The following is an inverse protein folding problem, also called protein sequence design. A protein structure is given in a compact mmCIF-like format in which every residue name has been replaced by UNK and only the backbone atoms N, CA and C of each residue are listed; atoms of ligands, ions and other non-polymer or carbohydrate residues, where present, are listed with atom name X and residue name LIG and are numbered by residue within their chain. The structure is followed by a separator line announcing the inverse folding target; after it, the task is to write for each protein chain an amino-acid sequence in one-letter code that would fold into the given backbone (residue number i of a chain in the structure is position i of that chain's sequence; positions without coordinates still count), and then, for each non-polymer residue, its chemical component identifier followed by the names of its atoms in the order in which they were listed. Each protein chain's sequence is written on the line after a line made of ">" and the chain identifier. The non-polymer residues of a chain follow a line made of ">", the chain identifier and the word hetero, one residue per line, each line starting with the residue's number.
data_IF_775788756021
#
_entry.id   IF_775788756021
#
_cell.length_a   1.000
_cell.length_b   1.000
_cell.length_c   1.000
_cell.angle_alpha   90.00
_cell.angle_beta   90.00
_cell.angle_gamma   90.00
#
_symmetry.space_group_name_H-M   'P 1'
#
loop_
_entity.id
_entity.type
_entity.pdbx_description
1 polymer ?
#
# COMPACT_ATOMS: atom_id res chain seq x y z
N UNK A 1 26.25 -15.74 6.31
CA UNK A 1 26.49 -14.66 7.00
C UNK A 1 25.09 -13.81 7.24
N UNK A 2 24.69 -13.21 8.29
CA UNK A 2 23.36 -12.36 8.76
C UNK A 2 23.41 -10.80 8.22
N UNK A 3 22.51 -10.84 7.60
CA UNK A 3 21.81 -9.44 7.20
C UNK A 3 22.08 -8.18 8.65
N UNK A 4 23.06 -7.11 7.98
CA UNK A 4 22.29 -6.05 9.49
C UNK A 4 20.89 -5.44 9.27
N UNK A 5 20.58 -5.65 8.17
CA UNK A 5 18.92 -5.28 8.06
C UNK A 5 18.00 -6.65 8.79
N UNK A 6 17.59 -6.06 9.88
CA UNK A 6 16.25 -7.04 10.56
C UNK A 6 15.39 -7.00 10.29
N UNK A 7 14.59 -6.15 9.55
CA UNK A 7 13.10 -5.74 9.29
C UNK A 7 13.17 -4.51 8.18
N UNK A 8 11.59 -4.24 8.62
CA UNK A 8 10.84 -2.88 7.74
C UNK A 8 10.59 -1.82 9.02
N UNK A 9 10.87 -0.92 8.71
CA UNK A 9 10.50 0.13 9.95
C UNK A 9 8.77 0.26 9.34
N UNK A 10 9.12 1.46 8.51
CA UNK A 10 8.28 2.15 7.47
C UNK A 10 8.14 1.72 6.36
N UNK A 11 6.89 2.42 5.38
CA UNK A 11 6.68 2.26 4.15
C UNK A 11 6.29 3.84 4.13
N UNK A 12 6.87 4.80 3.18
CA UNK A 12 6.56 6.26 3.45
C UNK A 12 6.06 6.68 1.30
N UNK A 13 4.84 7.33 1.41
CA UNK A 13 4.61 7.95 -0.04
C UNK A 13 4.89 9.19 -0.04
N UNK A 14 5.04 10.22 -1.15
CA UNK A 14 4.95 11.31 -0.78
C UNK A 14 3.82 11.70 -1.12
N UNK A 15 3.12 13.00 -0.79
CA UNK A 15 1.75 13.68 -1.00
C UNK A 15 2.60 15.15 -1.24
N UNK A 16 1.22 15.75 -1.80
CA UNK A 16 1.05 17.47 -1.93
C UNK A 16 0.19 17.80 -0.70
N UNK A 17 -1.02 17.30 -0.39
CA UNK A 17 -1.72 17.52 0.71
C UNK A 17 -1.89 16.16 1.14
N UNK A 18 -1.14 16.07 2.56
CA UNK A 18 -0.94 15.30 3.84
C UNK A 18 -2.46 14.75 4.14
N UNK A 19 -3.44 15.77 4.72
CA UNK A 19 -4.86 15.63 5.01
C UNK A 19 -5.37 14.85 4.12
N UNK A 20 -5.85 15.01 2.63
CA UNK A 20 -6.31 14.80 1.65
C UNK A 20 -5.82 13.22 2.23
N UNK A 21 -4.48 12.46 2.01
CA UNK A 21 -4.29 11.49 1.81
C UNK A 21 -4.71 10.65 2.95
N UNK A 22 -4.42 11.41 4.07
CA UNK A 22 -4.57 10.72 5.17
C UNK A 22 -6.41 9.88 5.36
N UNK A 23 -7.30 11.49 4.66
CA UNK A 23 -8.94 10.64 4.29
C UNK A 23 -8.85 9.73 3.38
N UNK A 24 -7.90 9.40 2.26
CA UNK A 24 -8.52 8.04 1.98
C UNK A 24 -7.77 7.33 2.65
N UNK A 25 -6.42 7.26 3.00
CA UNK A 25 -5.72 5.51 3.84
C UNK A 25 -6.91 6.01 5.01
N UNK A 26 -7.50 6.19 6.03
CA UNK A 26 -8.02 5.79 6.61
C UNK A 26 -9.70 5.80 6.73
N UNK A 27 -10.28 6.49 6.08
CA UNK A 27 -11.54 6.54 5.58
C UNK A 27 -12.00 5.86 4.27
N UNK A 28 -11.17 5.92 3.66
CA UNK A 28 -11.51 4.79 1.51
C UNK A 28 -10.81 3.32 2.15
N UNK A 29 -9.72 3.49 2.42
CA UNK A 29 -8.98 2.18 2.79
C UNK A 29 -9.43 1.52 3.69
N UNK A 30 -9.50 2.33 5.30
CA UNK A 30 -10.18 1.79 6.23
C UNK A 30 -8.60 1.09 7.54
N UNK A 31 -7.64 2.16 6.95
CA UNK A 31 -6.62 1.79 7.98
C UNK A 31 -6.32 2.27 9.30
N UNK A 32 -5.64 1.89 10.48
CA UNK A 32 -6.17 2.49 11.26
C UNK A 32 -5.05 3.39 11.45
N UNK A 33 -5.32 4.61 12.43
CA UNK A 33 -4.38 5.78 12.24
C UNK A 33 -3.37 5.52 13.74
N UNK A 34 -2.16 5.92 13.21
CA UNK A 34 -1.51 5.90 14.72
C UNK A 34 -1.87 6.93 15.72
N UNK A 35 -2.24 6.43 17.00
CA UNK A 35 -2.39 7.45 17.91
C UNK A 35 -1.58 8.81 18.48
N UNK A 36 -0.37 8.79 17.82
CA UNK A 36 0.40 10.01 17.96
C UNK A 36 0.40 11.15 16.62
N UNK A 37 0.50 10.37 15.36
CA UNK A 37 1.34 10.42 14.25
C UNK A 37 -0.04 10.73 13.39
N UNK A 38 -0.25 11.92 12.63
CA UNK A 38 -1.73 12.41 12.09
C UNK A 38 -1.23 11.76 10.94
N UNK A 39 -0.09 11.77 10.28
CA UNK A 39 -0.29 10.94 8.69
C UNK A 39 0.51 9.71 8.44
N UNK A 40 0.61 8.96 9.70
CA UNK A 40 1.04 7.40 10.06
C UNK A 40 -0.04 7.01 10.33
N UNK A 41 0.05 5.32 9.65
CA UNK A 41 -1.41 4.43 9.96
C UNK A 41 -0.54 3.30 10.11
N UNK A 42 -1.40 1.98 10.65
CA UNK A 42 -1.19 0.37 10.70
C UNK A 42 -1.91 0.06 9.91
N UNK A 43 -1.12 -0.97 9.19
CA UNK A 43 -1.57 -2.13 7.96
C UNK A 43 -0.51 -3.18 8.45
N UNK A 44 -1.34 -4.13 9.27
CA UNK A 44 -0.95 -4.99 10.30
C UNK A 44 0.08 -4.40 11.65
N UNK A 45 0.86 -4.82 11.22
CA UNK A 45 1.88 -4.44 12.38
C UNK A 45 3.92 -3.74 11.75
N UNK A 46 3.04 -3.26 10.14
CA UNK A 46 4.02 -2.18 9.84
C UNK A 46 3.72 -1.07 9.52
N UNK A 47 4.16 0.10 9.94
CA UNK A 47 3.87 1.44 9.58
C UNK A 47 3.94 1.85 7.91
N UNK A 48 2.83 2.53 7.70
CA UNK A 48 2.85 3.41 6.41
C UNK A 48 2.47 4.56 6.63
N UNK A 49 3.31 5.52 6.01
CA UNK A 49 3.44 7.18 6.13
C UNK A 49 3.39 7.54 5.17
N UNK A 50 2.61 8.83 5.01
CA UNK A 50 2.17 9.84 4.35
C UNK A 50 3.41 11.29 4.11
N UNK A 51 4.37 11.60 3.61
CA UNK A 51 4.96 12.61 3.33
C UNK A 51 5.07 13.96 2.63
N UNK A 52 5.18 15.24 3.08
CA UNK A 52 5.36 16.32 1.78
C UNK A 52 6.26 16.66 1.74
N UNK A 53 7.34 15.96 -0.20
CA UNK A 53 8.54 16.26 0.19
C UNK A 53 8.94 17.84 0.44
N UNK A 54 8.10 18.93 0.11
CA UNK A 54 8.07 20.37 0.05
C UNK A 54 8.19 20.49 1.16
N UNK A 55 8.48 20.31 2.53
CA UNK A 55 8.84 19.72 3.69
C UNK A 55 10.19 20.24 4.39
N UNK A 56 10.56 18.85 3.08
CA UNK A 56 12.09 19.08 3.64
C UNK A 56 12.69 19.51 2.08
N UNK A 57 12.41 20.59 1.22
CA UNK A 57 12.86 21.17 0.41
C UNK A 57 12.62 20.30 -1.38
N UNK A 58 12.17 19.24 -1.17
CA UNK A 58 13.04 18.25 -2.53
C UNK A 58 11.04 18.64 -3.22
N UNK A 59 11.39 18.03 -4.05
CA UNK A 59 10.39 18.10 -5.35
C UNK A 59 9.25 17.07 -5.33
N UNK A 60 7.76 17.56 -5.38
CA UNK A 60 7.17 16.31 -5.08
C UNK A 60 6.78 15.51 -6.67
N UNK A 61 7.51 13.78 -6.28
CA UNK A 61 6.74 13.32 -7.43
C UNK A 61 6.47 11.97 -6.89
N UNK A 62 5.25 11.40 -7.70
CA UNK A 62 4.36 10.10 -7.27
C UNK A 62 5.26 9.40 -7.49
N UNK A 63 5.04 8.18 -6.25
CA UNK A 63 6.00 6.63 -6.77
C UNK A 63 4.75 6.53 -7.91
N UNK A 64 6.16 5.67 -8.96
CA UNK A 64 5.50 4.56 -9.32
C UNK A 64 5.94 3.49 -9.89
N UNK A 65 5.20 2.82 -10.67
CA UNK A 65 5.67 1.41 -10.67
C UNK A 65 6.45 0.07 -9.75
N UNK A 66 6.49 0.90 -8.35
CA UNK A 66 7.49 0.28 -7.25
C UNK A 66 5.28 -0.02 -6.31
N UNK A 67 4.76 -0.35 -7.00
CA UNK A 67 3.08 -0.79 -6.30
C UNK A 67 3.48 -1.55 -4.59
N UNK A 68 2.50 -0.69 -3.80
CA UNK A 68 2.88 -1.35 -2.62
C UNK A 68 1.83 -2.59 -2.61
N UNK A 69 1.62 -3.52 -2.27
CA UNK A 69 1.25 -4.44 -1.82
C UNK A 69 -0.03 -4.59 -0.91
N UNK A 70 -0.73 -4.28 -0.89
CA UNK A 70 -2.12 -4.46 0.10
C UNK A 70 -2.41 -5.17 0.42
N UNK A 71 -2.28 -6.72 1.39
CA UNK A 71 -2.97 -7.92 1.72
C UNK A 71 -4.22 -7.85 2.15
N UNK A 72 -5.29 -8.05 1.13
CA UNK A 72 -6.26 -8.50 1.00
C UNK A 72 -6.79 -10.11 1.11
N UNK A 73 -7.95 -10.60 1.97
CA UNK A 73 -8.17 -12.08 2.01
C UNK A 73 -9.14 -12.79 0.40
N UNK A 74 -9.40 -11.81 -0.28
CA UNK A 74 -10.62 -11.61 -1.74
C UNK A 74 -10.45 -10.69 -2.29
N UNK A 75 -9.32 -10.94 -3.27
CA UNK A 75 -9.54 -9.30 -4.25
C UNK A 75 -10.29 -8.70 -4.69
N UNK A 76 -10.77 -9.96 -5.44
CA UNK A 76 -12.55 -8.86 -6.15
C UNK A 76 -13.42 -8.79 -5.13
N UNK A 77 -13.61 -9.31 -3.51
CA UNK A 77 -14.57 -8.40 -2.97
C UNK A 77 -14.03 -7.31 -2.42
N UNK A 78 -12.79 -7.96 -2.08
CA UNK A 78 -12.10 -5.64 -1.99
C UNK A 78 -12.41 -4.82 -3.06
N UNK A 79 -11.76 -5.63 -4.34
CA UNK A 79 -12.23 -4.11 -5.58
C UNK A 79 -13.48 -3.81 -5.06
N UNK A 80 -14.68 -4.66 -5.07
CA UNK A 80 -15.89 -4.07 -5.07
C UNK A 80 -16.30 -3.19 -3.97
N UNK A 81 -15.47 -3.42 -2.83
CA UNK A 81 -16.18 -2.96 -1.97
C UNK A 81 -15.01 -1.17 -2.03
N UNK A 82 -13.96 -1.40 -2.76
CA UNK A 82 -13.45 0.34 -2.65
C UNK A 82 -14.22 0.53 -4.02
N UNK A 83 -14.25 0.03 -4.99
CA UNK A 83 -15.15 0.69 -6.11
C UNK A 83 -16.52 1.69 -5.56
N UNK A 84 -16.99 0.81 -5.10
CA UNK A 84 -18.33 1.30 -4.12
C UNK A 84 -17.71 2.81 -2.82
N UNK A 85 -16.57 2.55 -3.00
CA UNK A 85 -16.05 4.07 -2.43
C UNK A 85 -15.85 5.14 -3.63
N UNK A 86 -15.64 4.83 -4.07
CA UNK A 86 -14.98 5.80 -5.41
C UNK A 86 -13.74 5.51 -5.78
N UNK A 87 -13.11 4.36 -5.37
CA UNK A 87 -11.72 4.35 -6.03
C UNK A 87 -11.65 3.54 -7.21
N UNK A 88 -10.93 3.92 -8.64
CA UNK A 88 -10.69 3.34 -9.84
C UNK A 88 -9.86 2.36 -9.70
N UNK A 89 -9.93 1.38 -10.57
CA UNK A 89 -8.55 0.31 -10.18
C UNK A 89 -8.10 0.64 -12.16
N UNK A 90 -7.05 0.39 -12.15
CA UNK A 90 -6.70 0.61 -13.72
C UNK A 90 -6.59 -1.09 -13.69
N UNK A 91 -6.99 -1.28 -15.06
CA UNK A 91 -7.26 -2.87 -15.97
C UNK A 91 -8.26 -3.31 -15.19
N UNK A 92 -8.05 -4.78 -15.46
CA UNK A 92 -8.66 -5.57 -14.94
C UNK A 92 -7.92 -6.67 -13.56
N UNK A 93 -8.51 -7.19 -12.92
CA UNK A 93 -7.88 -7.84 -11.64
C UNK A 93 -7.53 -9.14 -12.27
N UNK A 94 -6.36 -9.46 -12.15
CA UNK A 94 -5.26 -10.46 -12.66
C UNK A 94 -4.97 -11.33 -12.07
N UNK A 95 -4.30 -12.70 -12.28
CA UNK A 95 -3.95 -13.98 -11.97
C UNK A 95 -2.32 -14.47 -12.19
N UNK A 96 -1.65 -14.13 -11.58
CA UNK A 96 0.27 -14.34 -11.69
C UNK A 96 0.27 -16.03 -11.41
N UNK A 97 -0.31 -17.10 -10.85
CA UNK A 97 -0.27 -18.38 -11.38
C UNK A 97 0.09 -18.40 -10.06
N UNK A 98 0.14 -17.63 -9.06
CA UNK A 98 0.58 -17.62 -7.90
C UNK A 98 -0.40 -16.99 -6.72
N UNK A 99 -0.75 -15.07 -7.27
CA UNK A 99 -1.22 -14.15 -6.74
C UNK A 99 -2.11 -13.89 -7.23
N UNK A 100 -3.37 -13.23 -6.66
CA UNK A 100 -4.19 -12.28 -7.39
C UNK A 100 -3.99 -10.88 -7.18
N UNK A 101 -3.75 -9.79 -8.11
CA UNK A 101 -3.50 -8.86 -8.18
C UNK A 101 -4.79 -7.66 -8.41
N UNK A 102 -4.90 -6.14 -8.13
CA UNK A 102 -5.57 -5.65 -8.37
C UNK A 102 -5.16 -4.00 -8.34
N UNK A 103 -4.52 -3.03 -9.51
CA UNK A 103 -3.92 -1.78 -9.30
C UNK A 103 -4.79 -0.78 -9.36
N UNK A 104 -4.34 0.00 -8.42
CA UNK A 104 -5.02 0.86 -8.39
C UNK A 104 -3.85 2.63 -7.68
N UNK A 105 -4.34 3.43 -7.68
CA UNK A 105 -3.82 4.86 -7.06
C UNK A 105 -3.96 5.62 -6.00
N UNK A 106 -3.34 5.91 -4.95
CA UNK A 106 -3.92 6.78 -3.66
C UNK A 106 -4.19 8.27 -4.92
N UNK A 107 -4.82 9.27 -4.24
CA UNK A 107 -4.90 10.43 -4.14
C UNK A 107 -3.59 11.37 -4.99
N UNK A 108 -2.74 11.44 -4.85
CA UNK A 108 -1.43 12.11 -5.18
C UNK A 108 -0.87 10.94 -6.50
N UNK A 109 -1.48 9.78 -6.69
CA UNK A 109 -0.81 9.05 -7.85
C UNK A 109 0.10 8.07 -7.75
N UNK A 110 0.83 7.51 -6.13
CA UNK A 110 1.60 6.69 -5.98
C UNK A 110 0.71 5.21 -6.14
N UNK A 111 1.35 4.42 -6.75
CA UNK A 111 1.11 3.49 -7.39
C UNK A 111 0.74 1.85 -6.06
N UNK A 112 -0.37 1.63 -5.90
CA UNK A 112 -1.01 0.29 -4.60
C UNK A 112 -0.90 -0.60 -5.33
N UNK A 113 -1.53 -1.81 -4.94
CA UNK A 113 -2.27 -2.72 -5.55
C UNK A 113 -2.95 -3.55 -4.34
N UNK A 114 -4.01 -4.54 -4.31
CA UNK A 114 -4.65 -5.13 -3.49
C UNK A 114 -3.77 -7.15 -3.90
N UNK A 115 -3.84 -7.49 -3.29
CA UNK A 115 -2.84 -8.36 -3.21
C UNK A 115 -3.16 -9.64 -2.69
N UNK A 116 -3.37 -10.77 -3.12
CA UNK A 116 -3.48 -11.96 -2.19
C UNK A 116 -2.85 -13.03 -2.71
N UNK A 117 -1.87 -13.44 -2.11
CA UNK A 117 -1.39 -14.90 -2.49
C UNK A 117 -1.53 -16.13 -1.91
N UNK A 118 -2.18 -17.32 -3.43
CA UNK A 118 -2.67 -18.38 -2.78
C UNK A 118 -1.80 -19.45 -2.85
N UNK A 119 -0.61 -19.24 -3.24
CA UNK A 119 0.22 -20.23 -3.33
C UNK A 119 0.88 -20.40 -1.94
N UNK A 120 1.79 -21.25 -2.02
CA UNK A 120 2.87 -21.41 -0.93
C UNK A 120 4.08 -21.00 -0.70
N UNK A 121 4.66 -20.41 0.11
CA UNK A 121 5.92 -19.38 0.32
C UNK A 121 6.54 -19.92 1.08
N UNK A 122 8.17 -20.27 0.87
CA UNK A 122 9.04 -20.76 1.40
C UNK A 122 10.09 -19.64 2.17
N UNK A 123 10.41 -19.48 3.50
CA UNK A 123 10.59 -18.43 3.91
C UNK A 123 12.42 -18.20 4.23
N UNK A 124 12.94 -19.67 4.35
CA UNK A 124 14.03 -20.27 4.25
C UNK A 124 14.90 -21.07 2.87
N UNK A 125 14.31 -20.49 2.07
CA UNK A 125 15.08 -21.23 0.16
C UNK A 125 14.69 -22.17 0.38
N UNK A 126 14.72 -23.70 0.93
CA UNK A 126 14.77 -24.83 0.66
C UNK A 126 13.72 -25.42 0.15
N UNK A 127 12.64 -24.95 -0.19
CA UNK A 127 11.32 -25.02 -1.32
C UNK A 127 11.04 -24.51 -2.46
N UNK A 128 10.84 -24.56 -3.42
CA UNK A 128 10.47 -24.20 -4.62
C UNK A 128 9.52 -24.02 -5.36
#
# INVERSE_FOLDING_TARGET
>A
MASPVTGLDFVGVPSTDWKRSRAFYVDTLGLRPDATGDAEFWVGDTCFGVYEPATFGMEFAPQRNGHIALHVDDVAEARKELEAKGVEFSGETFDTGVCHMALFTDPDGNDLMLHHRYAPRTRDGSQH
#
